data_IF_961707918475
#
_entry.id   IF_961707918475
#
_cell.length_a   1.000
_cell.length_b   1.000
_cell.length_c   1.000
_cell.angle_alpha   90.00
_cell.angle_beta   90.00
_cell.angle_gamma   90.00
#
_symmetry.space_group_name_H-M   'P 1'
#
loop_
_entity.id
_entity.type
_entity.pdbx_description
1 polymer ?
#
# COMPACT_ATOMS: atom_id res chain seq x y z
N UNK A 1 4.03 -3.10 11.02
CA UNK A 1 2.98 -4.68 10.59
C UNK A 1 3.25 -3.77 8.68
N UNK A 2 3.21 -5.17 7.76
CA UNK A 2 2.80 -4.89 6.36
C UNK A 2 2.12 -5.46 5.83
N UNK A 3 1.23 -5.14 5.24
CA UNK A 3 0.11 -5.86 4.73
C UNK A 3 0.60 -5.14 3.00
N UNK A 4 -0.33 -5.96 2.26
CA UNK A 4 -0.16 -6.32 0.63
C UNK A 4 -2.13 -6.01 0.08
N UNK A 5 -2.18 -5.27 -0.46
CA UNK A 5 -3.46 -4.66 -1.26
C UNK A 5 -3.37 -5.32 -2.67
N UNK A 6 -4.25 -6.30 -3.35
CA UNK A 6 -4.42 -6.70 -4.35
C UNK A 6 -5.31 -6.61 -4.81
N UNK A 7 -5.53 -6.94 -6.25
CA UNK A 7 -6.58 -6.72 -7.01
C UNK A 7 -6.16 -6.09 -8.38
N UNK A 8 -6.94 -6.74 -9.35
CA UNK A 8 -7.00 -6.21 -10.68
C UNK A 8 -7.17 -4.46 -10.71
N UNK A 9 -7.01 -4.06 -12.10
CA UNK A 9 -6.87 -2.52 -11.84
C UNK A 9 -8.24 -2.37 -12.37
N UNK A 10 -9.07 -0.99 -11.77
CA UNK A 10 -10.07 -0.94 -11.66
C UNK A 10 -11.31 -1.39 -9.99
N UNK A 11 -10.55 -2.13 -9.27
CA UNK A 11 -11.14 -2.94 -8.26
C UNK A 11 -10.83 -2.44 -6.90
N UNK A 12 -10.20 -1.10 -6.66
CA UNK A 12 -10.36 -0.38 -5.78
C UNK A 12 -9.10 -0.13 -4.72
N UNK A 13 -7.99 -0.91 -5.43
CA UNK A 13 -6.72 -0.94 -4.10
C UNK A 13 -6.31 0.00 -3.81
N UNK A 14 -6.46 1.33 -4.36
CA UNK A 14 -5.62 2.68 -4.39
C UNK A 14 -7.08 3.43 -3.28
N UNK A 15 -7.91 3.38 -3.58
CA UNK A 15 -9.24 3.45 -2.39
C UNK A 15 -9.22 3.40 -0.88
N UNK A 16 -9.03 1.87 -1.56
CA UNK A 16 -8.88 0.70 0.05
C UNK A 16 -7.85 1.34 0.93
N UNK A 17 -6.44 1.66 0.16
CA UNK A 17 -5.40 2.02 0.88
C UNK A 17 -5.32 3.24 1.41
N UNK A 18 -5.98 4.36 0.55
CA UNK A 18 -5.67 5.60 0.75
C UNK A 18 -7.23 6.33 2.23
N UNK A 19 -8.25 5.13 2.62
CA UNK A 19 -8.88 5.34 3.13
C UNK A 19 -8.22 4.36 4.40
N UNK A 20 -7.79 3.79 4.18
CA UNK A 20 -6.50 3.22 5.73
C UNK A 20 -6.05 4.45 6.22
N UNK A 21 -5.37 4.86 5.18
CA UNK A 21 -4.65 5.97 5.99
C UNK A 21 -4.87 7.34 5.99
N UNK A 22 -5.95 7.61 5.59
CA UNK A 22 -7.09 8.67 6.46
C UNK A 22 -7.50 8.64 7.59
N UNK A 23 -7.95 6.71 7.88
CA UNK A 23 -8.35 6.32 8.92
C UNK A 23 -7.46 6.62 10.30
N UNK A 24 -6.22 6.32 9.78
CA UNK A 24 -5.04 6.18 10.59
C UNK A 24 -4.81 8.08 10.53
N UNK A 25 -4.66 8.63 10.07
CA UNK A 25 -4.07 10.21 10.27
C UNK A 25 -5.39 10.69 11.00
N UNK A 26 -6.77 10.62 10.68
CA UNK A 26 -7.61 11.01 11.34
C UNK A 26 -7.87 10.89 13.01
N UNK A 27 -6.87 9.66 13.11
CA UNK A 27 -6.94 9.18 14.73
C UNK A 27 -5.44 9.75 15.56
N UNK A 28 -5.29 11.13 14.51
CA UNK A 28 -4.01 11.71 14.79
C UNK A 28 -2.42 10.80 14.52
N UNK A 29 -2.24 9.71 13.93
CA UNK A 29 -1.04 9.28 13.21
C UNK A 29 -0.24 9.65 12.38
N UNK A 30 0.63 9.94 12.62
CA UNK A 30 1.92 10.45 11.30
C UNK A 30 1.43 9.63 10.04
N UNK A 31 1.49 9.91 8.59
CA UNK A 31 1.29 9.14 7.28
C UNK A 31 2.18 9.84 6.27
N UNK A 32 3.01 8.75 5.68
CA UNK A 32 3.35 8.99 4.58
C UNK A 32 2.25 8.53 3.64
N UNK A 33 2.96 9.31 2.10
CA UNK A 33 2.43 8.81 0.78
C UNK A 33 3.02 8.43 -0.21
N UNK A 34 3.43 8.12 -0.74
CA UNK A 34 4.25 8.34 -2.43
C UNK A 34 3.02 8.64 -3.19
N UNK A 35 1.73 8.80 -3.26
CA UNK A 35 0.85 9.30 -3.73
C UNK A 35 0.13 10.61 -3.09
N UNK A 36 -0.09 11.47 -3.42
CA UNK A 36 -0.28 12.34 -2.77
C UNK A 36 -1.58 12.58 -2.27
N UNK A 37 -2.10 12.59 -1.14
CA UNK A 37 -3.09 12.76 -0.22
C UNK A 37 -3.68 14.02 0.81
N UNK A 38 -4.08 14.88 0.46
CA UNK A 38 -4.75 16.29 1.26
C UNK A 38 -5.70 15.90 1.62
N UNK A 39 -4.34 15.94 2.97
CA UNK A 39 -4.84 15.62 4.80
C UNK A 39 -3.55 16.16 5.45
N UNK A 40 -3.68 16.98 6.39
CA UNK A 40 -3.18 17.73 7.57
C UNK A 40 -1.84 16.43 8.14
N UNK A 41 -1.99 15.43 8.27
CA UNK A 41 -1.04 14.26 8.80
C UNK A 41 -1.05 13.34 8.14
N UNK A 42 -0.46 13.81 6.91
CA UNK A 42 0.14 12.94 5.54
C UNK A 42 0.59 13.91 4.90
N UNK A 43 1.97 13.05 5.20
CA UNK A 43 3.30 13.48 4.13
C UNK A 43 3.50 12.99 3.03
N UNK A 44 3.49 13.93 1.58
CA UNK A 44 3.79 13.13 0.73
C UNK A 44 5.69 12.77 0.60
N UNK A 45 5.59 11.90 -0.03
CA UNK A 45 7.26 11.29 0.39
C UNK A 45 7.60 10.74 -1.04
N UNK A 46 8.71 10.29 -1.13
CA UNK A 46 9.56 9.48 -2.35
C UNK A 46 9.76 8.10 -2.38
N UNK A 47 9.96 7.29 -2.93
CA UNK A 47 10.18 5.70 -2.67
C UNK A 47 11.46 5.83 -1.50
N UNK A 48 12.38 7.19 -2.17
CA UNK A 48 13.36 7.09 -1.83
C UNK A 48 13.95 7.71 -0.06
N UNK A 49 12.64 8.35 0.49
CA UNK A 49 12.56 8.79 1.61
C UNK A 49 12.43 7.78 2.87
N UNK A 50 11.74 6.38 2.21
CA UNK A 50 11.24 4.93 2.74
C UNK A 50 12.36 4.81 3.16
N UNK A 51 12.92 4.65 2.94
CA UNK A 51 14.37 3.82 3.17
C UNK A 51 15.49 5.14 4.42
N UNK A 52 14.94 5.95 4.54
CA UNK A 52 15.67 7.06 5.49
C UNK A 52 15.47 6.71 6.70
N UNK A 53 16.50 6.40 7.50
CA UNK A 53 16.72 6.19 9.18
C UNK A 53 16.16 7.23 9.80
N UNK A 54 15.80 8.33 9.20
CA UNK A 54 15.06 9.16 9.97
C UNK A 54 13.88 9.73 9.50
N UNK A 55 13.12 9.36 9.03
CA UNK A 55 12.19 9.24 9.04
C UNK A 55 11.77 8.77 10.20
N UNK A 56 10.42 9.75 10.51
CA UNK A 56 9.64 9.51 12.06
C UNK A 56 8.83 8.16 11.99
N UNK A 57 8.38 7.38 13.08
CA UNK A 57 7.81 6.45 13.23
C UNK A 57 6.21 6.37 12.35
N UNK A 58 5.64 5.84 11.75
CA UNK A 58 4.45 6.26 11.06
C UNK A 58 3.64 4.91 10.21
N UNK A 59 2.45 5.51 9.70
CA UNK A 59 2.59 4.89 8.35
C UNK A 59 2.41 5.09 7.36
N UNK A 60 2.77 4.30 6.55
CA UNK A 60 3.57 4.62 5.00
C UNK A 60 2.66 3.79 4.10
N UNK A 61 2.63 4.68 3.23
CA UNK A 61 1.91 3.93 2.16
C UNK A 61 2.53 3.72 0.95
N UNK A 62 2.71 2.86 -0.19
CA UNK A 62 3.50 2.27 -0.86
C UNK A 62 2.36 1.91 -2.05
N UNK A 63 1.75 3.08 -3.33
CA UNK A 63 0.53 2.78 -3.96
C UNK A 63 1.75 1.94 -5.09
N UNK A 64 0.99 1.38 -5.61
CA UNK A 64 1.43 0.30 -7.27
C UNK A 64 3.18 0.04 -7.17
N UNK A 65 3.32 -0.62 -5.87
CA UNK A 65 4.62 -1.02 -5.33
C UNK A 65 5.76 -1.44 -6.36
N UNK A 66 4.81 -2.24 -7.27
CA UNK A 66 5.50 -2.75 -8.25
C UNK A 66 6.54 -2.50 -9.26
N UNK A 67 6.51 -1.08 -9.32
CA UNK A 67 7.42 0.10 -10.38
C UNK A 67 8.46 -0.23 -9.49
N UNK A 68 8.61 -0.19 -8.49
CA UNK A 68 10.17 -0.16 -7.37
C UNK A 68 10.08 -1.27 -7.05
N UNK A 69 9.71 -1.90 -6.59
CA UNK A 69 9.98 -3.06 -6.31
C UNK A 69 8.90 -4.24 -6.15
N UNK A 70 9.48 -4.67 -7.79
CA UNK A 70 8.65 -5.58 -8.53
C UNK A 70 9.68 -6.93 -8.60
N UNK A 71 9.04 -7.75 -8.98
CA UNK A 71 9.55 -9.03 -8.78
C UNK A 71 11.01 -9.29 -9.56
N UNK A 72 10.99 -8.93 -10.51
CA UNK A 72 12.40 -8.57 -11.43
C UNK A 72 13.34 -7.01 -10.58
N UNK A 73 13.04 -6.81 -9.82
CA UNK A 73 14.30 -5.40 -9.35
C UNK A 73 15.15 -6.02 -8.49
N UNK A 74 15.04 -7.22 -7.69
CA UNK A 74 15.99 -8.21 -6.58
C UNK A 74 17.65 -7.84 -7.09
N UNK A 75 17.91 -8.09 -8.12
CA UNK A 75 19.22 -7.90 -8.37
C UNK A 75 19.81 -6.23 -8.71
N UNK A 76 19.13 -5.72 -8.81
CA UNK A 76 19.14 -3.45 -8.79
C UNK A 76 18.46 -2.93 -7.88
N UNK A 77 18.31 -3.65 -6.83
CA UNK A 77 17.58 -3.21 -6.00
C UNK A 77 18.80 -2.50 -4.56
N UNK A 78 18.86 -1.27 -4.25
CA UNK A 78 19.35 -0.79 -3.41
C UNK A 78 19.65 -1.93 -1.88
N UNK A 79 20.47 -2.02 -1.48
CA UNK A 79 20.89 -2.86 -0.35
C UNK A 79 19.99 -2.33 1.21
N UNK A 80 19.70 -0.91 1.68
CA UNK A 80 18.86 -0.13 2.19
C UNK A 80 17.40 -0.42 2.15
N UNK A 81 16.45 -1.01 0.74
CA UNK A 81 15.73 -1.46 1.24
C UNK A 81 15.39 -3.25 1.45
N UNK A 82 15.86 -3.74 1.49
CA UNK A 82 16.04 -5.20 2.18
C UNK A 82 16.45 -4.68 3.73
N UNK A 83 16.95 -3.70 4.75
CA UNK A 83 17.71 -3.69 5.40
C UNK A 83 15.98 -3.04 6.20
N UNK A 84 15.43 -1.59 5.36
CA UNK A 84 14.08 -1.39 5.83
C UNK A 84 13.26 -2.45 6.11
N UNK A 85 12.83 -3.65 4.89
CA UNK A 85 12.02 -4.43 4.76
C UNK A 85 11.89 -5.31 6.52
N UNK A 86 13.23 -5.47 6.61
CA UNK A 86 13.42 -6.36 7.59
C UNK A 86 13.46 -5.68 8.82
N UNK A 87 13.18 -4.33 9.08
CA UNK A 87 13.29 -3.59 10.36
C UNK A 87 12.62 -2.68 10.66
N UNK A 88 11.44 -2.91 9.42
CA UNK A 88 9.88 -1.76 9.28
C UNK A 88 9.06 -1.55 10.58
N UNK A 89 9.15 -2.80 11.41
CA UNK A 89 8.31 -3.17 13.02
C UNK A 89 8.90 -2.42 13.65
N UNK A 90 10.59 -2.54 13.48
CA UNK A 90 11.39 -1.98 14.99
C UNK A 90 11.39 -0.76 15.01
N UNK A 91 11.46 -0.17 13.53
CA UNK A 91 11.39 1.63 13.27
C UNK A 91 10.20 1.77 13.89
N UNK A 92 8.70 1.38 14.51
CA UNK A 92 7.77 1.67 14.27
C UNK A 92 6.77 1.81 13.39
N UNK A 93 7.78 1.66 12.21
CA UNK A 93 6.39 1.49 11.17
C UNK A 93 5.66 0.99 10.52
N UNK A 94 4.24 0.78 10.44
CA UNK A 94 3.69 0.21 9.71
C UNK A 94 3.87 0.63 8.06
N UNK A 95 3.38 -0.55 6.88
CA UNK A 95 3.67 -0.38 5.35
C UNK A 95 2.90 -0.76 5.13
N UNK A 96 1.87 -0.08 4.27
CA UNK A 96 0.34 -0.63 3.01
C UNK A 96 1.23 -0.37 2.03
N UNK A 97 1.05 -1.74 1.02
CA UNK A 97 1.56 -1.54 -0.19
C UNK A 97 0.58 -2.10 -1.63
N UNK A 98 0.39 -1.12 -2.55
CA UNK A 98 -0.50 -1.47 -3.09
C UNK A 98 -0.22 -2.59 -4.53
N UNK A 99 -0.79 -3.66 -5.39
CA UNK A 99 0.11 -4.21 -6.49
C UNK A 99 -1.37 -5.12 -7.13
N UNK A 100 -1.75 -5.12 -7.99
CA UNK A 100 -2.53 -5.91 -9.45
C UNK A 100 -2.07 -7.01 -8.72
N UNK A 101 -0.99 -7.82 -8.56
CA UNK A 101 -1.15 -9.12 -8.08
C UNK A 101 0.56 -9.36 -7.36
N UNK A 102 0.53 -10.50 -6.31
CA UNK A 102 1.57 -10.66 -5.33
C UNK A 102 2.65 -11.41 -5.97
N UNK A 103 2.29 -11.89 -7.60
CA UNK A 103 3.70 -12.53 -7.87
C UNK A 103 4.37 -11.51 -8.71
N UNK A 104 4.04 -10.27 -8.67
CA UNK A 104 4.52 -8.67 -9.65
C UNK A 104 5.16 -7.89 -8.10
N UNK A 105 5.41 -8.38 -7.07
CA UNK A 105 6.12 -7.83 -5.96
C UNK A 105 7.12 -8.69 -5.43
N UNK A 106 8.51 -7.83 -5.34
CA UNK A 106 9.95 -8.54 -4.91
C UNK A 106 9.20 -9.59 -3.79
N UNK A 107 10.22 -10.85 -3.91
CA UNK A 107 9.97 -12.06 -2.97
C UNK A 107 10.63 -11.75 -1.43
N UNK A 108 11.40 -10.68 -0.97
CA UNK A 108 11.29 -10.29 0.00
C UNK A 108 10.68 -9.82 0.60
N UNK A 109 9.76 -8.42 -0.26
CA UNK A 109 8.57 -7.73 0.61
C UNK A 109 7.17 -8.57 0.50
N UNK A 110 7.36 -9.44 -0.07
CA UNK A 110 6.07 -10.59 0.10
C UNK A 110 6.55 -11.26 1.30
N UNK A 111 6.87 -11.80 1.51
CA UNK A 111 7.94 -12.43 2.73
C UNK A 111 8.05 -11.97 4.16
N UNK A 112 8.12 -10.72 4.20
CA UNK A 112 7.91 -10.21 4.89
C UNK A 112 6.37 -9.59 5.48
N UNK A 113 5.32 -9.69 4.61
CA UNK A 113 4.15 -9.07 4.49
C UNK A 113 3.35 -10.45 5.34
N UNK A 114 2.42 -9.31 6.50
CA UNK A 114 1.95 -10.30 7.47
C UNK A 114 0.61 -10.68 6.74
N UNK A 115 -0.58 -9.71 6.13
CA UNK A 115 -1.66 -9.78 5.69
C UNK A 115 -1.74 -9.70 4.00
N UNK A 116 -1.99 -10.49 3.64
CA UNK A 116 -2.43 -9.98 1.99
C UNK A 116 -3.86 -9.75 1.66
N UNK A 117 -4.89 -8.10 1.43
CA UNK A 117 -6.13 -8.25 1.33
C UNK A 117 -6.62 -8.09 -0.20
N UNK A 118 -7.70 -8.81 -0.59
CA UNK A 118 -7.86 -8.82 -2.17
C UNK A 118 -9.14 -7.54 -2.24
N UNK A 119 -8.89 -7.10 -2.88
CA UNK A 119 -9.73 -6.09 -2.96
C UNK A 119 -10.86 -5.93 -4.13
N UNK A 120 -12.23 -6.32 -3.97
CA UNK A 120 -13.27 -6.36 -4.92
C UNK A 120 -14.03 -4.98 -5.08
N UNK A 121 -14.61 -4.49 -6.53
CA UNK A 121 -15.55 -3.68 -6.34
C UNK A 121 -16.80 -3.58 -7.16
N UNK A 122 -17.89 -3.01 -6.50
CA UNK A 122 -18.80 -3.27 -7.41
C UNK A 122 -19.67 -1.84 -7.90
N UNK A 123 -20.50 -1.58 -8.95
CA UNK A 123 -21.06 -0.20 -9.65
C UNK A 123 -22.23 -0.63 -9.59
N UNK A 124 -23.31 -0.03 -8.80
CA UNK A 124 -24.72 -0.22 -8.66
C UNK A 124 -25.10 0.97 -9.07
N UNK A 125 -24.38 1.98 -10.17
CA UNK A 125 -24.88 3.84 -10.45
C UNK A 125 -24.89 4.41 -9.85
N UNK A 126 -25.60 4.21 -8.38
CA UNK A 126 -25.76 5.19 -7.85
C UNK A 126 -25.09 4.68 -6.50
N UNK A 127 -24.27 3.87 -6.53
CA UNK A 127 -23.91 3.32 -5.03
C UNK A 127 -22.63 3.13 -5.59
N UNK A 128 -21.53 3.21 -5.15
CA UNK A 128 -20.45 1.75 -5.39
C UNK A 128 -20.15 1.16 -3.67
N UNK A 129 -19.76 -0.12 -4.14
CA UNK A 129 -19.97 -0.80 -2.27
C UNK A 129 -17.79 -1.40 -3.23
N UNK A 130 -17.44 -1.45 -2.07
CA UNK A 130 -15.85 -1.97 -1.92
C UNK A 130 -15.81 -3.38 -1.07
N UNK A 131 -15.51 -4.22 -1.44
CA UNK A 131 -15.16 -5.38 -0.15
C UNK A 131 -13.71 -5.25 0.05
N UNK A 132 -13.26 -5.77 0.86
CA UNK A 132 -11.59 -6.59 1.19
C UNK A 132 -11.37 -7.90 2.34
N UNK A 133 -11.12 -8.37 1.83
CA UNK A 133 -11.19 -9.88 2.18
C UNK A 133 -9.51 -10.17 2.52
N UNK A 134 -9.25 -10.20 3.92
CA UNK A 134 -7.83 -10.77 4.47
C UNK A 134 -7.20 -11.75 4.47
N UNK A 135 -6.05 -12.61 4.04
CA UNK A 135 -5.51 -13.69 4.39
C UNK A 135 -4.41 -13.38 5.41
N UNK A 136 -3.70 -14.14 6.06
CA UNK A 136 -2.26 -14.36 6.34
C UNK A 136 -1.54 -14.66 4.82
N UNK A 137 -0.66 -13.73 4.73
CA UNK A 137 0.49 -13.67 3.39
C UNK A 137 0.46 -14.97 2.92
N UNK A 138 1.08 -15.88 3.53
CA UNK A 138 1.49 -17.21 2.98
C UNK A 138 0.16 -18.19 3.01
N UNK A 139 -0.88 -17.81 3.42
CA UNK A 139 -2.12 -18.55 2.64
C UNK A 139 -3.22 -17.54 2.12
N UNK A 140 -2.59 -16.62 1.25
CA UNK A 140 -3.10 -15.78 0.53
C UNK A 140 -4.02 -16.97 -0.77
N UNK A 141 -5.66 -16.33 -0.85
CA UNK A 141 -6.35 -16.63 -1.35
C UNK A 141 -6.61 -18.37 -1.15
N UNK A 142 -5.63 -19.04 0.08
CA UNK A 142 -6.52 -20.45 0.03
C UNK A 142 -7.47 -20.96 1.71
N UNK A 143 -8.02 -21.07 1.56
CA UNK A 143 -9.32 -21.59 2.19
C UNK A 143 -9.90 -20.13 2.75
N UNK A 144 -10.65 -20.35 3.74
CA UNK A 144 -11.50 -18.90 4.44
C UNK A 144 -10.68 -18.33 4.71
N UNK A 145 -10.84 -16.93 4.59
CA UNK A 145 -10.56 -15.28 4.59
C UNK A 145 -10.12 -15.53 6.18
N UNK A 146 -9.38 -14.60 6.72
CA UNK A 146 -9.64 -14.66 7.65
C UNK A 146 -9.82 -13.54 8.75
N UNK A 147 -10.26 -12.00 8.17
CA UNK A 147 -11.09 -11.20 7.69
C UNK A 147 -11.65 -11.07 6.41
N UNK A 148 -12.72 -10.18 6.43
CA UNK A 148 -13.63 -9.61 5.91
C UNK A 148 -14.29 -8.40 6.03
N UNK A 149 -14.72 -7.65 5.41
CA UNK A 149 -15.72 -6.44 5.53
C UNK A 149 -15.82 -5.73 3.88
N UNK A 150 -16.92 -4.91 4.29
CA UNK A 150 -17.66 -3.95 2.62
C UNK A 150 -17.80 -2.77 3.51
N UNK A 151 -18.21 -1.65 3.12
CA UNK A 151 -18.33 -0.67 2.65
C UNK A 151 -18.51 0.46 1.53
N UNK A 152 -19.42 1.64 1.51
CA UNK A 152 -19.51 2.23 0.72
C UNK A 152 -18.84 2.92 -0.05
N UNK A 153 -18.46 3.62 -0.87
CA UNK A 153 -18.14 5.09 -1.32
C UNK A 153 -17.85 6.18 -0.45
N UNK A 154 -16.50 6.88 -0.17
CA UNK A 154 -16.78 7.82 0.40
C UNK A 154 -16.39 8.94 -0.44
N UNK A 155 -17.30 10.02 -0.48
CA UNK A 155 -16.90 11.02 -1.17
C UNK A 155 -15.55 11.93 -0.81
N UNK A 156 -15.72 11.78 0.57
CA UNK A 156 -14.57 12.56 0.95
C UNK A 156 -13.19 11.57 0.59
N UNK A 157 -13.01 10.30 0.83
CA UNK A 157 -11.80 10.00 0.27
C UNK A 157 -11.49 9.96 -1.23
N UNK A 158 -12.44 10.23 -2.14
CA UNK A 158 -12.28 10.34 -3.58
C UNK A 158 -11.75 11.70 -3.58
N UNK A 159 -12.18 12.59 -2.30
CA UNK A 159 -11.96 14.15 -3.17
C UNK A 159 -10.23 14.38 -2.37
N UNK A 160 -9.54 13.34 -1.57
CA UNK A 160 -8.67 13.37 -1.02
C UNK A 160 -7.21 13.03 -1.69
N UNK A 161 -7.23 12.25 -2.92
CA UNK A 161 -6.20 11.75 -3.99
C UNK A 161 -7.10 11.83 -5.37
N UNK A 162 -6.18 12.02 -6.26
CA UNK A 162 -6.14 12.13 -7.89
C UNK A 162 -6.25 10.86 -8.36
N UNK A 163 -6.92 10.71 -8.61
CA UNK A 163 -7.59 8.60 -8.94
C UNK A 163 -6.97 8.40 -10.52
N UNK A 164 -6.24 9.54 -11.44
CA UNK A 164 -5.16 9.58 -12.12
C UNK A 164 -3.95 9.80 -11.82
N UNK A 165 -3.70 9.99 -10.80
CA UNK A 165 -1.89 10.34 -10.54
C UNK A 165 -1.47 8.81 -10.93
N UNK A 166 -0.13 9.45 -11.75
CA UNK A 166 0.63 8.43 -12.56
C UNK A 166 2.01 8.88 -11.14
N UNK A 167 2.19 7.51 -10.96
CA UNK A 167 3.30 8.00 -10.41
C UNK A 167 4.42 7.87 -11.55
N UNK A 168 5.62 8.86 -11.25
CA UNK A 168 6.43 8.95 -12.36
C UNK A 168 7.37 8.37 -11.35
N UNK A 169 7.91 7.21 -11.81
CA UNK A 169 8.99 6.24 -11.28
C UNK A 169 10.66 6.66 -12.27
N UNK A 170 11.25 7.82 -11.55
CA UNK A 170 12.70 8.36 -11.39
C UNK A 170 13.21 6.77 -11.63
N UNK A 171 13.74 6.23 -12.97
CA UNK A 171 14.63 5.22 -13.33
C UNK A 171 16.07 5.22 -12.79
N UNK A 172 16.44 6.38 -12.19
CA UNK A 172 17.51 6.77 -11.75
C UNK A 172 18.03 5.73 -10.24
N UNK A 173 16.27 5.48 -9.75
CA UNK A 173 16.39 4.17 -8.89
C UNK A 173 17.37 3.14 -8.71
N UNK A 174 17.36 2.68 -10.20
CA UNK A 174 17.68 1.27 -11.00
C UNK A 174 19.40 1.38 -11.03
N UNK A 175 20.23 2.23 -10.75
CA UNK A 175 21.61 1.89 -11.46
C UNK A 175 22.30 1.65 -9.87
#
# INVERSE_FOLDING_TARGET
>A
MIEGIFGLPGKGKTYEAVRRVINAADSGRQCYSVTPINHENVMEINYEDITDPYLPPGLILCDEVHLVLGADAGRKLDPKWYEKLSQTRKDGHDLIYTSQHESKVLKQLRDNTNYGWICTKWDYGIKTVFAAKAWEMHKLRRGKPDDRYWHFASTRVYRSYDTRYAIAVDLAVQK
#
